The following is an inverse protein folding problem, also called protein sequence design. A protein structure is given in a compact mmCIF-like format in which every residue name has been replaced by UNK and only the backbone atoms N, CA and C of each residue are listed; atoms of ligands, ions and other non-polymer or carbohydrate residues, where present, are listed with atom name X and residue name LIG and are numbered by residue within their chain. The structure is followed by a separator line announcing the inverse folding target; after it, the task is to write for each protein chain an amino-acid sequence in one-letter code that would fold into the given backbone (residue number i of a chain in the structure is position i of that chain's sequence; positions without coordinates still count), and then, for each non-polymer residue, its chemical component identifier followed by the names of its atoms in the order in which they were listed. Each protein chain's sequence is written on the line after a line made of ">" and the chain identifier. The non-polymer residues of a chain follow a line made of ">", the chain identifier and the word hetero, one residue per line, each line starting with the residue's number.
data_IF_651605081344
#
_entry.id   IF_651605081344
#
_cell.length_a   1.000
_cell.length_b   1.000
_cell.length_c   1.000
_cell.angle_alpha   90.00
_cell.angle_beta   90.00
_cell.angle_gamma   90.00
#
_symmetry.space_group_name_H-M   'P 1'
#
loop_
_entity.id
_entity.type
_entity.pdbx_description
1 polymer ?
#
# COMPACT_ATOMS: atom_id res chain seq x y z
N UNK A 1 -16.87 -5.91 28.35
CA UNK A 1 -15.94 -4.56 27.86
C UNK A 1 -15.97 -4.31 26.58
N UNK A 2 -16.55 -3.71 25.82
CA UNK A 2 -16.34 -3.90 24.43
C UNK A 2 -15.59 -3.71 23.47
N UNK A 3 -14.77 -4.60 23.41
CA UNK A 3 -13.51 -4.72 23.02
C UNK A 3 -13.25 -4.80 21.35
N UNK A 4 -14.29 -4.14 20.35
CA UNK A 4 -14.25 -3.70 19.07
C UNK A 4 -14.00 -2.41 18.58
N UNK A 5 -13.33 -2.99 18.27
CA UNK A 5 -12.66 -1.91 16.96
C UNK A 5 -13.53 -1.30 16.03
N UNK A 6 -14.16 0.12 16.00
CA UNK A 6 -14.72 0.94 15.61
C UNK A 6 -14.65 0.57 13.88
N UNK A 7 -15.54 0.90 12.95
CA UNK A 7 -15.14 0.73 11.44
C UNK A 7 -14.20 1.66 11.10
N UNK A 8 -13.90 2.89 11.58
CA UNK A 8 -13.25 3.87 11.50
C UNK A 8 -11.38 3.27 11.67
N UNK A 9 -12.04 2.67 13.04
CA UNK A 9 -10.38 2.34 13.50
C UNK A 9 -9.98 1.07 12.91
N UNK A 10 -10.53 0.31 12.23
CA UNK A 10 -10.40 -0.66 11.56
C UNK A 10 -9.79 -0.31 10.13
N UNK A 11 -10.32 1.06 9.75
CA UNK A 11 -10.00 1.36 8.24
C UNK A 11 -8.98 1.91 8.32
N UNK A 12 -8.81 2.98 9.71
CA UNK A 12 -7.30 3.87 9.92
C UNK A 12 -5.88 2.59 9.94
N UNK A 13 -6.00 1.26 10.81
CA UNK A 13 -4.76 0.40 11.05
C UNK A 13 -5.33 -0.21 9.56
N UNK A 14 -5.88 -0.43 8.87
CA UNK A 14 -6.06 -1.35 7.42
C UNK A 14 -4.95 -0.14 6.47
N UNK A 15 -5.27 1.06 6.50
CA UNK A 15 -4.16 2.27 5.72
C UNK A 15 -3.26 2.31 6.27
N UNK A 16 -2.85 2.62 7.46
CA UNK A 16 -1.35 2.25 8.11
C UNK A 16 -0.22 1.25 7.86
N UNK A 17 -1.02 -0.18 7.93
CA UNK A 17 -0.62 -1.45 7.13
C UNK A 17 -0.46 -2.33 6.01
N UNK A 18 -1.44 -1.35 5.05
CA UNK A 18 -1.72 -2.16 4.21
C UNK A 18 -0.08 -2.10 2.89
N UNK A 19 0.25 -1.08 3.28
CA UNK A 19 1.78 -1.12 2.34
C UNK A 19 2.74 -1.89 2.84
N UNK A 20 2.91 -2.09 4.43
CA UNK A 20 4.09 -3.42 4.99
C UNK A 20 3.98 -4.47 4.43
N UNK A 21 2.30 -4.63 4.74
CA UNK A 21 1.95 -5.56 4.31
C UNK A 21 1.78 -6.65 2.78
N UNK A 22 1.65 -5.64 1.96
CA UNK A 22 2.33 -5.54 0.83
C UNK A 22 3.67 -6.35 0.15
N UNK A 23 4.53 -5.36 0.91
CA UNK A 23 5.90 -5.47 0.51
C UNK A 23 6.32 -6.83 1.58
N UNK A 24 6.24 -7.10 2.90
CA UNK A 24 6.39 -8.48 3.18
C UNK A 24 5.64 -10.14 2.29
N UNK A 25 4.58 -9.80 1.77
CA UNK A 25 4.24 -10.33 0.60
C UNK A 25 4.90 -10.64 -0.57
N UNK A 26 5.45 -9.47 -0.87
CA UNK A 26 6.31 -9.42 -2.18
C UNK A 26 7.73 -10.56 -1.64
N UNK A 27 8.39 -9.94 -0.59
CA UNK A 27 9.20 -10.74 -0.35
C UNK A 27 8.96 -12.14 0.26
N UNK A 28 8.01 -13.11 0.84
CA UNK A 28 7.87 -14.30 0.77
C UNK A 28 7.68 -14.93 -0.80
N UNK A 29 7.40 -14.22 -1.52
CA UNK A 29 7.70 -14.19 -3.55
C UNK A 29 9.10 -14.37 -3.74
N UNK A 30 9.94 -13.46 -3.09
CA UNK A 30 11.18 -13.27 -3.46
C UNK A 30 11.20 -12.38 -4.22
N UNK A 31 10.66 -11.27 -4.34
CA UNK A 31 10.19 -10.66 -5.11
C UNK A 31 11.10 -9.07 -3.67
N UNK A 32 12.37 -8.34 -4.80
CA UNK A 32 12.50 -7.18 -3.93
C UNK A 32 12.24 -5.69 -4.26
N UNK A 33 11.03 -5.15 -3.91
CA UNK A 33 10.48 -3.92 -3.99
C UNK A 33 11.74 -2.93 -3.55
N UNK A 34 11.82 -2.55 -4.64
CA UNK A 34 13.15 -0.88 -4.54
C UNK A 34 12.95 0.56 -4.56
N UNK A 35 11.16 0.20 -4.63
CA UNK A 35 10.32 1.98 -4.83
C UNK A 35 10.12 2.21 -3.04
N UNK A 36 10.67 3.65 -3.35
CA UNK A 36 10.06 4.12 -1.92
C UNK A 36 9.26 4.54 -1.11
N UNK A 37 8.74 4.76 -0.43
CA UNK A 37 6.98 4.49 -0.04
C UNK A 37 6.29 5.24 -0.94
N UNK A 38 5.49 5.19 -0.97
CA UNK A 38 4.83 6.71 -1.66
C UNK A 38 3.69 6.88 -0.73
N UNK A 39 3.24 7.93 -0.37
CA UNK A 39 2.15 8.21 0.42
C UNK A 39 1.16 8.34 -0.81
N UNK A 40 -0.02 7.70 0.26
CA UNK A 40 -1.25 7.62 -0.49
C UNK A 40 -1.46 8.41 -1.68
N UNK A 41 -1.46 9.41 -1.30
CA UNK A 41 -2.16 11.21 -2.54
C UNK A 41 -1.34 10.98 -3.73
N UNK A 42 0.09 10.90 -3.38
CA UNK A 42 0.98 10.34 -4.75
C UNK A 42 0.82 9.16 -5.27
N UNK A 43 0.42 8.09 -4.93
CA UNK A 43 0.53 6.95 -5.19
C UNK A 43 -0.35 6.61 -6.95
N UNK A 44 -1.79 7.90 -7.21
CA UNK A 44 -2.54 7.88 -8.05
C UNK A 44 -1.63 8.19 -9.33
N UNK A 45 -0.68 9.78 -8.64
CA UNK A 45 -0.07 10.14 -9.83
C UNK A 45 1.26 9.37 -9.96
N UNK A 46 1.83 8.80 -9.46
CA UNK A 46 2.94 7.78 -9.69
C UNK A 46 2.52 6.75 -10.76
N UNK A 47 0.90 6.24 -10.47
CA UNK A 47 0.98 4.80 -11.31
C UNK A 47 0.10 5.97 -12.66
N UNK A 48 -0.35 6.52 -12.78
CA UNK A 48 -0.56 7.36 -14.22
C UNK A 48 0.97 8.15 -14.81
N UNK A 49 1.75 8.48 -14.35
CA UNK A 49 3.32 8.31 -15.14
C UNK A 49 3.53 7.17 -15.00
N UNK A 50 3.81 6.25 -14.63
CA UNK A 50 4.13 4.42 -15.07
C UNK A 50 3.05 4.00 -16.06
N UNK A 51 1.56 4.22 -16.02
CA UNK A 51 1.22 4.00 -17.28
C UNK A 51 1.74 4.45 -18.82
N UNK A 52 2.08 5.61 -18.36
CA UNK A 52 2.73 6.76 -19.74
C UNK A 52 3.81 6.17 -20.18
N UNK A 53 4.81 5.55 -19.22
CA UNK A 53 5.91 5.31 -19.77
C UNK A 53 5.89 4.12 -20.25
N UNK A 54 5.28 2.89 -19.94
CA UNK A 54 5.16 1.61 -20.09
C UNK A 54 3.67 0.98 -20.59
N UNK A 55 2.53 2.12 -20.64
CA UNK A 55 1.41 1.33 -21.27
C UNK A 55 1.41 1.96 -22.68
N UNK A 56 1.75 1.42 -24.26
CA UNK A 56 1.30 1.74 -24.98
C UNK A 56 0.06 1.53 -25.20
#
# INVERSE_FOLDING_TARGET
>A
MANKLTDKQKAALWQQRRNASYRASCRLEGFTLTEPEIKGEDAEARLASLRRQYGC
#
